data_IF_476654105116
#
_entry.id   IF_476654105116
#
_cell.length_a   1.000
_cell.length_b   1.000
_cell.length_c   1.000
_cell.angle_alpha   90.00
_cell.angle_beta   90.00
_cell.angle_gamma   90.00
#
_symmetry.space_group_name_H-M   'P 1'
#
loop_
_entity.id
_entity.type
_entity.pdbx_description
1 polymer ?
#
# COMPACT_ATOMS: atom_id res chain seq x y z
N UNK A 1 -42.71 13.01 -18.63
CA UNK A 1 -42.34 13.23 -17.63
C UNK A 1 -43.71 12.76 -16.61
N UNK A 2 -44.72 13.56 -16.42
CA UNK A 2 -45.96 13.39 -15.81
C UNK A 2 -46.37 12.04 -15.91
N UNK A 3 -46.56 11.51 -16.68
CA UNK A 3 -46.92 10.09 -17.03
C UNK A 3 -46.17 8.90 -16.60
N UNK A 4 -44.73 9.05 -16.38
CA UNK A 4 -43.30 8.46 -16.19
C UNK A 4 -43.30 8.15 -14.70
N UNK A 5 -43.68 9.88 -14.03
CA UNK A 5 -43.42 9.62 -12.60
C UNK A 5 -44.58 8.94 -11.67
N UNK A 6 -45.67 9.13 -12.38
CA UNK A 6 -46.82 8.21 -12.35
C UNK A 6 -46.96 6.51 -12.59
N UNK A 7 -46.21 6.56 -12.74
CA UNK A 7 -46.21 4.92 -13.11
C UNK A 7 -44.91 4.58 -12.03
N UNK A 8 -43.89 5.11 -11.83
CA UNK A 8 -42.93 5.25 -10.79
C UNK A 8 -43.65 4.88 -9.34
N UNK A 9 -44.27 5.88 -9.17
CA UNK A 9 -45.37 5.60 -8.07
C UNK A 9 -46.00 4.87 -7.84
N UNK A 10 -46.56 3.78 -8.65
CA UNK A 10 -47.19 2.82 -8.98
C UNK A 10 -46.91 1.71 -8.41
N UNK A 11 -45.41 1.47 -9.51
CA UNK A 11 -44.48 0.60 -8.92
C UNK A 11 -43.83 0.45 -7.27
N UNK A 12 -43.41 1.92 -7.10
CA UNK A 12 -43.26 2.04 -5.62
C UNK A 12 -44.25 1.31 -4.88
N UNK A 13 -45.46 1.72 -4.76
CA UNK A 13 -47.00 1.74 -3.96
C UNK A 13 -46.96 0.06 -4.09
N UNK A 14 -46.90 -0.34 -4.95
CA UNK A 14 -47.38 -2.16 -4.82
C UNK A 14 -45.85 -2.57 -4.39
N UNK A 15 -44.74 -2.00 -4.66
CA UNK A 15 -43.61 -2.44 -4.09
C UNK A 15 -43.99 -2.86 -2.52
N UNK A 16 -44.17 -1.82 -2.03
CA UNK A 16 -44.45 -1.87 -0.26
C UNK A 16 -45.58 -2.46 0.36
N UNK A 17 -46.91 -2.78 -0.96
CA UNK A 17 -48.27 -3.53 -0.62
C UNK A 17 -48.05 -4.61 -0.59
N UNK A 18 -48.20 -5.47 -1.84
CA UNK A 18 -48.39 -6.70 -2.23
C UNK A 18 -46.99 -7.39 -3.09
N UNK A 19 -46.04 -6.58 -3.42
CA UNK A 19 -45.13 -7.11 -3.92
C UNK A 19 -45.09 -6.89 -5.31
N UNK A 20 -44.11 -6.79 -5.83
CA UNK A 20 -43.71 -6.65 -7.79
C UNK A 20 -43.40 -7.88 -8.29
N UNK A 21 -43.97 -8.67 -9.14
CA UNK A 21 -43.44 -9.37 -10.07
C UNK A 21 -41.57 -9.47 -10.44
N UNK A 22 -41.19 -10.36 -11.07
CA UNK A 22 -39.93 -10.22 -11.43
C UNK A 22 -38.97 -9.08 -12.13
N UNK A 23 -39.96 -8.70 -13.38
CA UNK A 23 -40.22 -7.77 -14.67
C UNK A 23 -39.88 -6.25 -13.67
N UNK A 24 -41.26 -5.88 -13.57
CA UNK A 24 -41.00 -4.63 -12.44
C UNK A 24 -40.44 -4.78 -11.47
N UNK A 25 -40.23 -5.38 -10.80
CA UNK A 25 -38.98 -4.90 -9.93
C UNK A 25 -37.63 -4.91 -10.09
N UNK A 26 -37.10 -5.61 -11.14
CA UNK A 26 -35.98 -5.17 -12.04
C UNK A 26 -35.76 -3.67 -12.73
N UNK A 27 -37.20 -3.50 -13.34
CA UNK A 27 -37.59 -2.02 -13.88
C UNK A 27 -37.16 -0.74 -12.96
N UNK A 28 -38.17 -0.95 -11.22
CA UNK A 28 -37.65 -0.16 -10.49
C UNK A 28 -36.29 -0.14 -9.56
N UNK A 29 -35.43 -1.34 -9.37
CA UNK A 29 -34.33 -1.13 -9.57
C UNK A 29 -33.70 -0.75 -10.75
N UNK A 30 -33.41 -0.65 -11.61
CA UNK A 30 -32.45 0.34 -12.79
C UNK A 30 -32.86 1.54 -12.59
N UNK A 31 -34.01 2.14 -12.16
CA UNK A 31 -34.82 3.23 -12.30
C UNK A 31 -34.01 3.79 -10.74
N UNK A 32 -34.17 3.22 -9.54
CA UNK A 32 -33.83 3.75 -8.75
C UNK A 32 -32.08 3.80 -8.38
N UNK A 33 -31.11 3.11 -9.32
CA UNK A 33 -29.65 3.41 -9.21
C UNK A 33 -29.16 4.16 -10.59
N UNK A 34 -30.15 4.32 -11.68
CA UNK A 34 -29.87 5.26 -12.65
C UNK A 34 -29.98 7.01 -11.97
N UNK A 35 -29.39 7.39 -10.63
CA UNK A 35 -29.90 8.68 -10.17
C UNK A 35 -29.65 8.83 -8.89
N UNK A 36 -29.21 9.42 -8.08
CA UNK A 36 -29.25 9.54 -6.84
C UNK A 36 -30.15 10.36 -6.54
N UNK A 37 -31.59 10.98 -7.05
CA UNK A 37 -32.21 11.74 -6.67
C UNK A 37 -33.29 10.71 -6.71
N UNK A 38 -33.08 9.82 -7.56
CA UNK A 38 -34.11 8.48 -7.59
C UNK A 38 -34.51 7.56 -6.33
N UNK A 39 -33.17 7.49 -6.16
CA UNK A 39 -33.00 6.82 -4.80
C UNK A 39 -33.04 7.61 -4.01
N UNK A 40 -33.73 9.23 -3.55
CA UNK A 40 -33.67 9.57 -2.32
C UNK A 40 -35.15 9.70 -2.34
N UNK A 41 -35.49 9.87 -3.65
CA UNK A 41 -37.51 9.85 -3.77
C UNK A 41 -37.88 8.47 -3.44
N UNK A 42 -37.40 7.49 -3.99
CA UNK A 42 -37.58 6.25 -2.82
C UNK A 42 -37.63 6.01 -1.45
N UNK A 43 -36.49 6.18 -0.82
CA UNK A 43 -36.51 6.44 0.60
C UNK A 43 -37.37 7.33 1.41
N UNK A 44 -37.69 8.51 0.77
CA UNK A 44 -38.26 8.96 1.19
C UNK A 44 -40.21 8.58 1.09
N UNK A 45 -40.54 8.46 -0.01
CA UNK A 45 -41.73 7.51 -0.22
C UNK A 45 -41.83 6.12 1.02
N UNK A 46 -41.06 5.68 1.03
CA UNK A 46 -40.69 4.51 1.48
C UNK A 46 -40.93 4.77 3.23
N UNK A 47 -40.49 6.01 3.69
CA UNK A 47 -40.40 6.55 4.87
C UNK A 47 -41.94 6.72 5.21
N UNK A 48 -42.62 7.54 4.52
CA UNK A 48 -44.26 8.21 4.08
C UNK A 48 -44.98 7.06 4.70
N UNK A 49 -44.82 5.51 4.00
CA UNK A 49 -45.41 4.58 4.29
C UNK A 49 -45.66 3.67 5.28
N UNK A 50 -44.04 3.86 6.04
CA UNK A 50 -44.09 3.19 7.06
C UNK A 50 -44.47 3.74 8.44
N UNK A 51 -44.31 4.95 8.20
CA UNK A 51 -44.96 6.10 9.60
C UNK A 51 -46.48 6.22 8.96
N UNK A 52 -46.99 5.64 8.28
CA UNK A 52 -48.59 5.53 8.07
C UNK A 52 -49.24 4.64 8.01
N UNK A 53 -48.70 3.54 7.94
CA UNK A 53 -48.89 1.64 8.85
C UNK A 53 -48.37 1.98 10.15
N UNK A 54 -47.48 2.00 10.52
CA UNK A 54 -47.52 2.18 12.14
C UNK A 54 -48.20 3.08 12.78
N UNK A 55 -49.11 4.15 12.05
CA UNK A 55 -50.26 4.99 12.92
C UNK A 55 -51.55 4.06 12.81
N UNK A 56 -52.08 3.25 11.97
CA UNK A 56 -52.98 2.39 12.49
C UNK A 56 -52.43 1.37 13.52
N UNK A 57 -51.71 0.61 13.38
CA UNK A 57 -51.07 -0.53 14.10
C UNK A 57 -50.67 0.71 15.78
N UNK A 58 -50.93 1.17 15.97
CA UNK A 58 -50.57 2.76 17.09
C UNK A 58 -52.49 2.41 17.64
N UNK A 59 -53.23 2.14 16.83
CA UNK A 59 -54.49 2.83 17.18
C UNK A 59 -55.29 1.34 18.29
N UNK A 60 -54.46 0.07 17.57
CA UNK A 60 -54.88 -0.76 18.49
C UNK A 60 -54.36 -1.29 19.30
N UNK A 61 -53.36 -0.07 19.57
CA UNK A 61 -52.44 -0.79 21.10
C UNK A 61 -52.83 0.30 21.97
N UNK A 62 -53.31 -0.52 22.72
CA UNK A 62 -53.77 0.08 24.37
C UNK A 62 -52.70 0.51 25.79
N UNK A 63 -52.52 1.57 25.67
CA UNK A 63 -51.41 2.26 26.03
C UNK A 63 -51.17 1.71 27.51
N UNK A 64 -52.73 1.79 28.21
CA UNK A 64 -53.02 1.28 29.81
C UNK A 64 -52.57 0.04 30.06
N UNK A 65 -52.77 -0.70 29.20
CA UNK A 65 -53.05 -2.51 29.53
C UNK A 65 -51.26 -2.69 29.21
N UNK A 66 -50.71 -1.84 28.22
CA UNK A 66 -49.13 -1.88 28.14
C UNK A 66 -48.76 -1.50 29.16
N UNK A 67 -48.88 -0.54 29.95
CA UNK A 67 -48.14 -0.15 30.90
C UNK A 67 -48.54 -0.99 32.87
N UNK A 68 -49.70 -1.31 32.89
CA UNK A 68 -50.19 -2.07 33.57
C UNK A 68 -49.26 -3.87 33.52
N UNK A 69 -49.34 -4.21 32.51
CA UNK A 69 -48.32 -5.56 32.45
C UNK A 69 -47.01 -4.97 32.33
N UNK A 70 -46.51 -3.85 32.18
CA UNK A 70 -45.34 -3.79 32.13
C UNK A 70 -44.83 -3.59 33.83
N UNK A 71 -45.50 -2.69 34.79
CA UNK A 71 -45.47 -1.93 35.93
C UNK A 71 -45.45 -3.56 36.60
N UNK A 72 -46.68 -4.71 36.40
CA UNK A 72 -47.10 -5.94 37.16
C UNK A 72 -45.59 -7.00 36.47
N UNK A 73 -44.87 -6.83 35.57
CA UNK A 73 -43.60 -7.85 35.28
C UNK A 73 -42.29 -6.86 36.04
N UNK A 74 -42.54 -5.34 36.76
CA UNK A 74 -41.43 -4.68 37.46
C UNK A 74 -41.67 -5.28 38.88
N UNK A 75 -43.13 -5.29 39.00
CA UNK A 75 -43.36 -5.86 40.49
C UNK A 75 -43.34 -7.27 41.16
N UNK A 76 -43.65 -8.46 39.68
CA UNK A 76 -43.01 -9.83 39.74
C UNK A 76 -41.49 -9.55 40.21
N UNK A 77 -40.56 -9.08 39.15
CA UNK A 77 -39.18 -9.01 39.66
C UNK A 77 -39.20 -8.43 40.79
N UNK A 78 -39.34 -7.40 41.23
CA UNK A 78 -38.87 -7.06 42.84
C UNK A 78 -39.29 -8.15 43.89
N UNK A 79 -40.22 -9.09 43.83
CA UNK A 79 -40.72 -9.65 44.59
C UNK A 79 -39.69 -10.88 44.53
N UNK A 80 -39.55 -11.59 43.01
CA UNK A 80 -38.18 -12.84 42.96
C UNK A 80 -36.66 -12.05 43.30
N UNK A 81 -36.62 -11.37 43.86
CA UNK A 81 -34.75 -11.06 44.32
C UNK A 81 -34.39 -11.31 45.41
N UNK A 82 -35.39 -11.93 46.26
CA UNK A 82 -34.72 -12.81 47.49
C UNK A 82 -34.74 -14.26 47.24
N UNK A 83 -33.26 -14.73 47.46
CA UNK A 83 -33.09 -15.90 47.43
C UNK A 83 -32.81 -16.54 46.33
N UNK A 84 -31.30 -16.47 44.97
CA UNK A 84 -30.46 -17.09 44.97
C UNK A 84 -29.75 -15.72 44.62
N UNK A 85 -28.73 -15.50 45.19
CA UNK A 85 -27.05 -15.15 44.49
C UNK A 85 -26.33 -16.53 44.21
N UNK A 86 -27.04 -17.03 43.02
CA UNK A 86 -25.79 -17.57 42.32
C UNK A 86 -24.61 -16.86 41.71
N UNK A 87 -23.80 -16.92 42.82
CA UNK A 87 -22.86 -16.27 42.60
C UNK A 87 -22.72 -16.62 41.20
N UNK A 88 -22.65 -15.78 40.58
CA UNK A 88 -21.65 -16.18 38.89
C UNK A 88 -20.39 -16.15 39.45
N UNK A 89 -19.79 -17.86 39.28
CA UNK A 89 -18.47 -18.06 39.58
C UNK A 89 -17.71 -17.53 38.31
N UNK A 90 -17.14 -16.01 39.24
CA UNK A 90 -15.68 -15.55 38.73
C UNK A 90 -14.86 -16.38 38.11
N UNK A 91 -14.50 -17.85 38.52
CA UNK A 91 -14.07 -18.83 38.16
C UNK A 91 -14.41 -19.27 36.53
N UNK A 92 -15.24 -19.07 36.22
CA UNK A 92 -16.30 -19.59 34.81
C UNK A 92 -15.62 -18.45 33.99
N UNK A 93 -15.84 -17.35 34.31
CA UNK A 93 -15.43 -16.44 33.60
C UNK A 93 -14.60 -15.98 33.22
N UNK A 94 -13.39 -16.21 33.94
CA UNK A 94 -11.79 -16.73 33.65
C UNK A 94 -11.68 -17.13 33.49
N UNK A 95 -11.92 -18.66 33.12
CA UNK A 95 -11.73 -19.82 31.96
C UNK A 95 -11.89 -19.52 30.45
N UNK A 96 -13.46 -18.81 30.71
CA UNK A 96 -13.59 -18.58 28.91
C UNK A 96 -13.05 -17.29 28.70
N UNK A 97 -12.66 -15.94 29.61
CA UNK A 97 -11.31 -14.82 29.34
C UNK A 97 -10.54 -15.68 28.53
N UNK A 98 -9.63 -16.70 29.66
CA UNK A 98 -8.33 -17.32 29.28
C UNK A 98 -8.36 -18.41 27.95
N UNK A 99 -9.36 -18.49 27.50
CA UNK A 99 -9.40 -19.23 26.00
C UNK A 99 -9.83 -17.82 24.78
N UNK A 100 -10.66 -17.39 25.19
CA UNK A 100 -10.33 -16.34 24.60
C UNK A 100 -9.02 -15.30 24.11
N UNK A 101 -8.45 -14.89 25.01
CA UNK A 101 -7.42 -14.64 25.16
C UNK A 101 -6.50 -15.17 24.45
N UNK A 102 -6.29 -16.54 24.52
CA UNK A 102 -4.90 -17.61 24.15
C UNK A 102 -5.71 -17.18 22.49
N UNK A 103 -6.52 -17.57 22.11
CA UNK A 103 -7.19 -17.06 20.42
C UNK A 103 -6.57 -16.06 20.06
N UNK A 104 -6.71 -14.70 20.84
CA UNK A 104 -6.50 -13.69 20.84
C UNK A 104 -4.83 -13.97 20.27
N UNK A 105 -4.46 -14.76 21.31
CA UNK A 105 -2.47 -14.53 21.34
C UNK A 105 -1.82 -15.31 20.44
N UNK A 106 -2.83 -16.57 20.18
CA UNK A 106 -2.63 -17.13 19.08
C UNK A 106 -2.76 -16.59 17.90
N UNK A 107 -3.70 -15.90 17.33
CA UNK A 107 -3.93 -14.77 16.38
C UNK A 107 -3.27 -13.96 15.94
N UNK A 108 -2.31 -13.38 16.75
CA UNK A 108 -1.71 -12.37 17.09
C UNK A 108 0.08 -13.06 16.51
N UNK A 109 -0.14 -13.93 16.92
CA UNK A 109 1.45 -14.52 16.91
C UNK A 109 1.97 -15.00 15.33
N UNK A 110 0.49 -15.75 14.65
CA UNK A 110 0.31 -16.18 13.47
C UNK A 110 -0.09 -14.98 12.67
N UNK A 111 -0.32 -13.99 12.62
CA UNK A 111 -0.33 -12.84 11.99
C UNK A 111 0.90 -12.25 11.86
N UNK A 112 1.85 -12.35 13.14
CA UNK A 112 3.28 -11.41 13.30
C UNK A 112 4.26 -12.29 12.57
N UNK A 113 4.29 -13.63 12.32
CA UNK A 113 4.77 -15.21 12.19
C UNK A 113 4.77 -15.09 10.38
N UNK A 114 3.60 -14.40 10.03
CA UNK A 114 2.77 -14.39 8.86
C UNK A 114 3.89 -13.48 8.01
N UNK A 115 3.68 -12.25 8.91
CA UNK A 115 4.26 -11.17 7.77
C UNK A 115 5.69 -11.13 7.89
N UNK A 116 6.32 -12.03 9.31
CA UNK A 116 8.14 -12.90 8.43
C UNK A 116 8.08 -13.29 7.52
N UNK A 117 7.19 -14.73 7.51
CA UNK A 117 7.46 -15.73 6.89
C UNK A 117 7.61 -15.28 5.35
N UNK A 118 6.32 -14.24 4.66
CA UNK A 118 6.38 -14.16 3.11
C UNK A 118 7.37 -13.06 3.36
N UNK A 119 8.07 -12.44 3.71
CA UNK A 119 9.20 -11.22 3.41
C UNK A 119 10.46 -12.58 2.84
N UNK A 120 10.60 -13.50 3.81
CA UNK A 120 12.02 -14.50 3.50
C UNK A 120 12.04 -15.51 2.15
N UNK A 121 10.69 -15.61 1.89
CA UNK A 121 9.73 -16.95 1.10
C UNK A 121 10.48 -16.58 -0.02
N UNK A 122 10.41 -15.25 -0.96
CA UNK A 122 10.56 -14.82 -2.03
C UNK A 122 12.70 -14.22 -2.12
N UNK A 123 12.57 -14.82 -2.99
CA UNK A 123 14.63 -14.66 -3.67
C UNK A 123 14.76 -13.34 -3.91
N UNK A 124 15.35 -12.53 -4.16
CA UNK A 124 15.82 -11.44 -4.85
C UNK A 124 15.57 -11.45 -5.85
N UNK A 125 14.94 -10.13 -6.93
CA UNK A 125 15.44 -10.06 -8.11
C UNK A 125 16.82 -9.95 -8.84
N UNK A 126 17.27 -10.43 -9.72
CA UNK A 126 18.38 -10.19 -10.08
C UNK A 126 18.76 -9.84 -11.25
N UNK A 127 19.07 -8.50 -11.47
CA UNK A 127 19.32 -8.12 -13.03
C UNK A 127 20.66 -8.30 -13.83
N UNK A 128 20.99 -8.87 -14.98
CA UNK A 128 22.70 -8.52 -14.93
C UNK A 128 22.86 -7.82 -16.56
N UNK A 129 23.51 -7.13 -16.57
CA UNK A 129 24.39 -6.84 -18.47
C UNK A 129 25.46 -7.77 -18.32
N UNK A 130 25.50 -8.98 -19.77
CA UNK A 130 26.18 -9.42 -20.03
C UNK A 130 27.40 -8.54 -20.80
N UNK A 131 28.30 -9.35 -20.82
CA UNK A 131 29.87 -8.69 -21.17
C UNK A 131 29.69 -7.95 -22.91
N UNK A 132 30.20 -6.99 -23.12
CA UNK A 132 29.54 -6.25 -24.33
C UNK A 132 28.42 -5.90 -24.75
N UNK A 133 27.39 -5.80 -23.56
CA UNK A 133 25.83 -5.89 -23.87
C UNK A 133 25.70 -4.35 -22.53
N UNK A 134 24.87 -3.53 -22.99
CA UNK A 134 23.89 -2.68 -21.56
C UNK A 134 22.81 -3.19 -21.53
N UNK A 135 22.31 -2.87 -20.50
CA UNK A 135 20.86 -3.55 -20.27
C UNK A 135 20.50 -2.05 -19.12
N UNK A 136 19.10 -1.91 -20.28
CA UNK A 136 17.64 -0.24 -19.85
C UNK A 136 17.47 -0.93 -19.02
N UNK A 137 16.60 -0.77 -17.26
CA UNK A 137 15.17 -1.01 -16.70
C UNK A 137 14.91 -0.23 -16.08
N UNK A 138 13.48 -0.15 -15.78
CA UNK A 138 12.70 0.64 -15.07
C UNK A 138 12.19 -0.08 -13.58
N UNK A 139 12.87 0.25 -12.61
CA UNK A 139 12.60 -0.39 -11.09
C UNK A 139 10.95 -0.09 -10.77
N UNK A 140 10.47 -0.99 -10.02
CA UNK A 140 8.62 -0.55 -9.58
C UNK A 140 8.52 0.72 -9.22
N UNK A 141 9.51 1.53 -8.62
CA UNK A 141 9.30 3.11 -7.87
C UNK A 141 8.68 3.76 -9.31
N UNK A 142 9.89 3.23 -10.51
CA UNK A 142 9.53 4.10 -11.59
C UNK A 142 11.04 5.23 -11.73
N UNK A 143 11.93 4.72 -11.24
CA UNK A 143 13.34 4.81 -11.37
C UNK A 143 14.23 4.36 -12.68
N UNK A 144 14.65 5.07 -13.42
CA UNK A 144 15.24 4.30 -14.56
C UNK A 144 16.73 3.50 -14.73
N UNK A 145 17.01 2.49 -14.49
CA UNK A 145 18.35 2.17 -14.32
C UNK A 145 19.05 2.01 -16.13
N UNK A 146 20.39 2.39 -16.05
CA UNK A 146 21.14 1.92 -16.91
C UNK A 146 22.52 0.99 -16.23
N UNK A 147 22.45 -0.36 -16.70
CA UNK A 147 23.58 -1.35 -16.68
C UNK A 147 24.72 -1.58 -17.33
N UNK A 148 26.12 -1.06 -17.14
CA UNK A 148 26.78 -1.23 -18.27
C UNK A 148 27.46 -2.72 -17.79
N UNK A 149 28.28 -2.93 -19.30
CA UNK A 149 28.96 -4.58 -19.20
C UNK A 149 29.34 -5.50 -18.15
N UNK A 150 29.06 -6.03 -18.10
CA UNK A 150 29.49 -6.69 -17.17
C UNK A 150 29.07 -6.60 -15.51
N UNK A 151 27.75 -5.51 -15.51
CA UNK A 151 27.11 -5.38 -14.58
C UNK A 151 25.97 -5.90 -13.27
N UNK A 152 25.75 -6.35 -12.62
CA UNK A 152 24.56 -6.86 -11.99
C UNK A 152 24.37 -5.65 -10.92
N UNK A 153 22.77 -5.89 -10.73
CA UNK A 153 22.06 -5.31 -9.39
C UNK A 153 20.89 -6.53 -8.91
N UNK A 154 21.16 -6.08 -7.75
CA UNK A 154 20.21 -7.11 -7.35
C UNK A 154 18.79 -6.21 -6.46
N UNK A 155 17.76 -6.80 -5.96
CA UNK A 155 17.10 -5.62 -4.86
C UNK A 155 15.53 -6.56 -4.93
N UNK A 156 14.74 -6.63 -3.95
CA UNK A 156 13.86 -7.48 -2.79
C UNK A 156 12.60 -7.22 -3.73
N UNK A 157 11.81 -8.14 -3.74
CA UNK A 157 10.42 -8.09 -4.59
C UNK A 157 9.83 -6.97 -3.36
N UNK A 158 10.11 -6.86 -2.06
CA UNK A 158 9.04 -5.70 -1.89
C UNK A 158 9.58 -4.33 -2.47
N UNK A 159 10.85 -4.33 -3.04
CA UNK A 159 11.14 -3.05 -3.35
C UNK A 159 9.98 -2.03 -3.61
N UNK A 160 10.30 -0.39 -3.50
CA UNK A 160 9.04 0.26 -3.89
C UNK A 160 7.81 0.27 -2.84
N UNK A 161 7.73 -0.87 -2.36
CA UNK A 161 6.68 -0.90 -1.24
C UNK A 161 7.06 -0.61 0.31
N UNK A 162 7.91 -1.42 0.42
CA UNK A 162 8.80 -1.67 2.46
C UNK A 162 10.29 -0.90 2.35
N UNK A 163 11.32 -0.77 1.08
CA UNK A 163 12.55 -0.27 1.06
C UNK A 163 12.20 0.17 -0.32
N UNK A 164 13.44 1.08 -0.76
CA UNK A 164 14.19 1.06 -2.16
C UNK A 164 15.46 1.02 -1.96
N UNK A 165 16.12 -0.42 -1.58
CA UNK A 165 17.17 -0.78 -1.51
C UNK A 165 17.70 -1.90 -2.96
N UNK A 166 18.89 -1.17 -3.61
CA UNK A 166 19.68 -2.23 -4.71
C UNK A 166 21.14 -2.25 -4.12
N UNK A 167 21.69 -3.40 -4.12
CA UNK A 167 22.84 -3.89 -4.43
C UNK A 167 23.68 -4.00 -5.59
N UNK A 168 24.37 -3.48 -6.06
CA UNK A 168 25.12 -3.04 -7.18
C UNK A 168 26.70 -3.83 -7.17
N UNK A 169 26.84 -4.35 -8.29
CA UNK A 169 28.30 -5.04 -8.24
C UNK A 169 28.47 -4.71 -9.87
N UNK A 170 29.35 -3.92 -10.32
CA UNK A 170 30.23 -3.07 -11.69
C UNK A 170 29.55 -1.87 -11.72
N UNK A 171 28.58 -1.05 -12.96
CA UNK A 171 29.14 -0.15 -13.03
C UNK A 171 27.68 0.40 -13.55
N UNK A 172 26.70 1.24 -12.98
CA UNK A 172 25.85 1.63 -12.83
C UNK A 172 25.02 3.41 -13.32
N UNK A 173 24.00 3.72 -14.12
CA UNK A 173 23.28 4.84 -14.23
C UNK A 173 22.22 4.71 -13.54
N UNK A 174 21.60 5.56 -12.95
CA UNK A 174 20.45 5.98 -11.96
C UNK A 174 19.79 7.45 -12.53
N UNK A 175 18.56 7.01 -12.79
CA UNK A 175 17.78 8.48 -12.86
C UNK A 175 16.94 8.22 -11.92
N UNK A 176 16.59 8.87 -10.35
CA UNK A 176 15.68 7.88 -9.23
C UNK A 176 14.54 9.19 -9.78
N UNK A 177 13.45 8.54 -9.17
CA UNK A 177 12.43 9.24 -8.93
C UNK A 177 11.87 9.86 -7.66
N UNK A 178 12.26 11.13 -7.78
CA UNK A 178 12.19 11.90 -6.54
C UNK A 178 10.81 11.09 -5.26
N UNK A 179 10.98 11.04 -4.50
CA UNK A 179 10.42 10.81 -3.15
C UNK A 179 10.81 11.13 -1.72
N UNK A 180 10.58 11.68 -1.36
CA UNK A 180 11.24 12.53 0.04
C UNK A 180 10.50 11.63 1.25
N UNK A 181 9.60 10.71 1.15
CA UNK A 181 9.19 9.77 2.68
C UNK A 181 10.57 8.63 2.26
N UNK A 182 10.80 8.08 1.08
CA UNK A 182 11.49 6.60 1.53
C UNK A 182 12.13 7.12 0.45
N UNK A 183 13.53 7.22 1.32
CA UNK A 183 15.34 7.34 0.66
C UNK A 183 15.31 5.83 0.20
N UNK A 184 16.20 6.42 -1.50
CA UNK A 184 16.74 5.28 -1.96
C UNK A 184 18.14 5.11 -1.68
N UNK A 185 18.71 3.86 -1.61
CA UNK A 185 19.97 3.36 -1.14
C UNK A 185 20.28 2.56 -2.40
N UNK A 186 21.59 2.70 -2.54
CA UNK A 186 22.46 2.15 -3.40
C UNK A 186 23.50 1.40 -2.94
N UNK A 187 23.61 0.11 -2.52
CA UNK A 187 25.04 -0.44 -1.69
C UNK A 187 25.68 -1.21 -2.70
N UNK A 188 26.86 -1.21 -2.59
CA UNK A 188 28.21 -2.21 -3.05
C UNK A 188 28.92 -2.57 -1.82
N UNK A 189 29.94 -3.23 -2.24
CA UNK A 189 31.05 -4.00 -1.77
C UNK A 189 31.43 -2.98 -0.29
N UNK A 190 31.92 -1.90 -0.55
CA UNK A 190 32.75 -1.02 -0.25
C UNK A 190 32.21 0.33 -0.33
N UNK A 191 30.99 0.70 -0.87
CA UNK A 191 30.57 2.03 -0.34
C UNK A 191 28.86 1.92 -0.70
N UNK A 192 28.36 2.63 0.68
CA UNK A 192 26.70 2.91 0.04
C UNK A 192 26.38 4.05 -0.12
N UNK A 193 25.61 4.74 -0.78
CA UNK A 193 24.65 5.84 -1.04
C UNK A 193 23.49 6.15 -0.81
N UNK A 194 23.01 7.04 -0.36
CA UNK A 194 21.69 7.09 -0.34
C UNK A 194 20.85 8.73 -0.99
N UNK A 195 20.16 8.88 -1.72
CA UNK A 195 19.31 9.90 -2.37
C UNK A 195 18.11 9.84 -2.17
N UNK A 196 17.05 11.12 -2.46
CA UNK A 196 15.76 11.33 -2.45
C UNK A 196 15.11 11.35 -4.01
N UNK A 197 15.99 11.97 -4.88
CA UNK A 197 15.81 12.10 -6.08
C UNK A 197 16.91 12.54 -6.96
N UNK A 198 17.97 12.02 -7.85
CA UNK A 198 19.16 12.41 -8.06
C UNK A 198 19.30 11.48 -9.35
N UNK A 199 20.37 11.98 -10.11
CA UNK A 199 20.50 11.51 -11.63
C UNK A 199 22.23 11.17 -11.41
N UNK A 200 22.49 10.58 -11.02
CA UNK A 200 24.30 9.95 -11.03
C UNK A 200 24.58 8.40 -11.68
N UNK A 201 26.07 8.26 -11.71
CA UNK A 201 26.62 7.06 -12.06
C UNK A 201 27.44 6.39 -11.22
N UNK A 202 27.23 5.30 -10.97
CA UNK A 202 27.79 4.48 -10.20
C UNK A 202 28.68 3.35 -10.55
N UNK A 203 29.91 3.19 -10.12
CA UNK A 203 31.19 2.12 -10.64
C UNK A 203 31.66 2.18 -9.80
N UNK A 204 32.03 0.45 -9.60
CA UNK A 204 33.00 -0.54 -8.22
C UNK A 204 32.38 -2.11 -9.15
N UNK A 205 33.61 -1.97 -9.97
CA UNK A 205 33.60 -3.29 -10.34
C UNK A 205 34.66 -4.16 -9.42
N UNK A 206 34.36 -5.29 -9.47
CA UNK A 206 35.66 -5.87 -8.08
C UNK A 206 36.99 -6.46 -8.47
N UNK A 207 37.58 -5.89 -10.12
CA UNK A 207 39.03 -5.45 -10.36
C UNK A 207 39.57 -4.21 -10.26
N UNK A 208 38.18 -3.45 -10.07
CA UNK A 208 39.06 -1.70 -10.03
C UNK A 208 39.65 -1.77 -8.97
N UNK A 209 40.63 -1.05 -8.63
CA UNK A 209 41.45 -0.34 -7.51
C UNK A 209 40.32 0.91 -7.10
N UNK A 210 39.17 1.29 -7.69
CA UNK A 210 38.76 2.35 -7.07
C UNK A 210 37.25 2.35 -6.94
N UNK A 211 36.43 2.77 -6.29
CA UNK A 211 34.87 3.05 -6.20
C UNK A 211 34.58 4.70 -6.94
N UNK A 212 33.82 4.99 -8.12
CA UNK A 212 33.47 6.13 -8.37
C UNK A 212 32.38 6.38 -8.67
N UNK A 213 32.00 7.32 -7.64
CA UNK A 213 30.11 8.08 -7.63
C UNK A 213 30.33 9.50 -8.51
N UNK A 214 29.81 9.49 -9.68
CA UNK A 214 29.58 10.82 -10.61
C UNK A 214 28.22 11.14 -10.23
N UNK A 215 28.20 12.59 -9.40
CA UNK A 215 26.78 13.28 -9.69
C UNK A 215 26.00 14.13 -10.55
N UNK A 216 25.28 14.00 -11.22
CA UNK A 216 24.80 14.93 -12.60
C UNK A 216 23.71 15.82 -11.58
N UNK A 217 23.02 15.39 -11.08
CA UNK A 217 21.63 16.19 -10.66
C UNK A 217 21.37 15.58 -9.44
N UNK A 218 21.13 16.84 -8.47
CA UNK A 218 20.47 16.67 -7.12
C UNK A 218 21.28 16.28 -5.93
N UNK A 219 21.38 15.83 -5.07
CA UNK A 219 22.37 15.00 -3.87
C UNK A 219 22.41 13.45 -3.25
N UNK A 220 23.79 13.74 -3.16
CA UNK A 220 23.87 12.04 -2.92
C UNK A 220 24.71 12.06 -1.67
N UNK A 221 24.31 11.66 -0.95
CA UNK A 221 25.34 10.82 0.43
C UNK A 221 25.60 9.65 1.10
N UNK A 222 27.21 9.99 1.07
CA UNK A 222 27.99 8.87 1.11
C UNK A 222 28.32 7.85 2.31
N UNK A 223 28.26 6.64 2.61
CA UNK A 223 28.79 6.21 3.38
C UNK A 223 29.86 5.15 3.26
N UNK A 224 30.87 5.30 3.75
CA UNK A 224 31.91 4.35 3.44
C UNK A 224 31.99 3.23 4.49
N UNK A 225 31.97 2.12 3.78
CA UNK A 225 32.30 0.66 4.35
C UNK A 225 33.66 0.38 4.65
N UNK A 226 34.25 0.76 3.74
CA UNK A 226 35.91 0.53 5.01
C UNK A 226 36.11 0.94 5.82
N UNK A 227 35.60 2.18 6.48
CA UNK A 227 36.36 3.08 7.22
C UNK A 227 34.84 3.47 7.60
N UNK A 228 34.72 3.44 9.26
CA UNK A 228 33.61 4.32 9.91
C UNK A 228 34.30 5.73 9.90
N UNK A 229 34.26 6.48 8.87
CA UNK A 229 34.51 8.02 8.83
C UNK A 229 33.19 8.95 8.54
N UNK A 230 33.54 9.99 8.49
CA UNK A 230 32.21 10.83 8.68
C UNK A 230 31.49 10.62 6.81
N UNK A 231 30.39 11.03 6.98
CA UNK A 231 29.13 10.60 5.61
C UNK A 231 29.72 12.11 4.88
N UNK A 232 30.10 11.89 3.69
CA UNK A 232 30.43 12.57 2.74
C UNK A 232 29.47 13.05 1.91
N UNK A 233 28.94 13.98 1.39
CA UNK A 233 27.82 14.51 0.57
C UNK A 233 28.33 14.99 -0.94
N UNK A 234 27.87 14.37 -1.77
CA UNK A 234 28.22 15.12 -2.70
C UNK A 234 27.25 16.58 -3.76
N UNK A 235 27.91 17.59 -4.23
CA UNK A 235 26.71 18.32 -5.00
C UNK A 235 27.18 18.07 -6.17
N UNK A 236 26.17 18.54 -7.64
CA UNK A 236 25.89 18.34 -8.87
C UNK A 236 27.77 18.91 -9.18
N UNK A 237 28.26 18.06 -10.44
CA UNK A 237 29.53 18.25 -10.87
C UNK A 237 30.55 17.91 -9.81
N UNK A 238 30.20 17.13 -9.21
CA UNK A 238 30.98 16.31 -8.19
C UNK A 238 31.36 14.92 -8.11
N UNK A 239 32.51 13.88 -8.31
CA UNK A 239 33.01 12.97 -8.60
C UNK A 239 33.48 12.49 -7.08
N UNK A 240 33.23 11.77 -6.21
CA UNK A 240 33.72 10.88 -4.92
C UNK A 240 34.57 9.59 -5.66
N UNK A 241 35.88 9.39 -5.52
CA UNK A 241 36.68 8.50 -5.29
C UNK A 241 36.65 7.61 -4.50
N UNK A 242 36.56 6.31 -4.27
CA UNK A 242 37.07 5.97 -3.14
C UNK A 242 38.13 4.28 -3.35
N UNK A 243 39.52 4.69 -2.70
CA UNK A 243 40.59 3.88 -2.82
C UNK A 243 40.48 2.70 -2.19
N UNK A 244 40.32 1.44 -2.88
CA UNK A 244 39.72 0.39 -2.52
C UNK A 244 40.64 -0.30 -0.97
N UNK A 245 42.20 -0.06 -1.79
CA UNK A 245 43.20 -0.48 -0.64
C UNK A 245 43.15 0.12 0.43
N UNK A 246 42.79 1.38 0.45
CA UNK A 246 43.53 2.19 2.18
C UNK A 246 42.05 2.82 2.48
N UNK A 247 41.19 2.61 1.67
CA UNK A 247 39.45 3.31 2.22
C UNK A 247 39.23 4.67 1.86
N UNK A 248 40.38 5.60 1.33
CA UNK A 248 40.57 6.78 1.61
C UNK A 248 39.20 7.23 0.50
N UNK A 249 38.52 8.07 1.34
CA UNK A 249 37.50 8.68 -0.17
C UNK A 249 37.75 10.24 -0.06
N UNK A 250 37.96 10.47 -1.61
CA UNK A 250 38.34 11.77 -2.46
C UNK A 250 37.24 12.18 -3.05
N UNK A 251 37.29 13.89 -2.72
CA UNK A 251 35.75 14.25 -3.88
C UNK A 251 36.49 15.56 -4.31
N UNK A 252 36.17 15.40 -5.35
CA UNK A 252 36.64 16.18 -6.65
C UNK A 252 35.57 17.03 -7.38
N UNK A 253 36.14 18.39 -7.93
CA UNK A 253 34.95 18.84 -9.32
C UNK A 253 35.35 18.90 -10.45
N UNK A 254 34.01 18.01 -10.87
CA UNK A 254 34.80 17.10 -12.52
C UNK A 254 33.08 17.60 -13.66
N UNK A 255 33.34 17.94 -14.66
CA UNK A 255 32.17 17.77 -15.45
C UNK A 255 31.30 16.41 -15.54
N UNK A 256 30.23 16.13 -14.67
CA UNK A 256 30.38 15.03 -14.41
C UNK A 256 28.98 14.82 -15.68
N UNK A 257 29.09 16.01 -16.93
CA UNK A 257 28.37 15.05 -18.20
C UNK A 257 28.99 14.10 -18.58
N UNK A 258 30.34 13.82 -18.45
CA UNK A 258 30.60 13.00 -19.38
C UNK A 258 30.87 11.67 -18.37
N UNK A 259 30.57 11.53 -17.10
CA UNK A 259 30.30 10.31 -16.90
C UNK A 259 29.02 9.18 -17.09
N UNK A 260 27.85 9.75 -17.74
CA UNK A 260 27.08 9.95 -18.59
C UNK A 260 26.81 9.27 -20.43
N UNK A 261 27.74 9.75 -20.87
CA UNK A 261 28.19 9.54 -22.49
C UNK A 261 27.67 7.89 -22.77
N UNK A 262 28.33 6.96 -22.00
CA UNK A 262 28.41 5.61 -22.09
C UNK A 262 26.77 5.42 -22.07
N UNK A 263 25.42 6.03 -21.54
CA UNK A 263 24.15 6.05 -22.28
C UNK A 263 23.60 5.56 -22.97
N UNK A 264 24.27 6.71 -23.95
CA UNK A 264 23.95 7.27 -25.22
C UNK A 264 24.06 6.62 -26.54
N UNK A 265 24.90 5.59 -25.77
CA UNK A 265 25.66 5.16 -27.48
C UNK A 265 24.81 3.81 -28.07
N UNK A 266 23.36 3.59 -27.74
CA UNK A 266 22.71 2.66 -27.72
C UNK A 266 22.13 2.95 -29.11
N UNK A 267 22.02 4.43 -29.50
CA UNK A 267 20.55 4.37 -30.30
C UNK A 267 21.47 4.08 -32.07
N UNK A 268 22.70 3.59 -32.16
CA UNK A 268 22.98 3.58 -33.32
C UNK A 268 23.02 2.51 -33.93
N UNK A 269 22.61 1.16 -33.52
CA UNK A 269 22.32 -0.12 -33.87
C UNK A 269 21.28 -0.61 -34.92
N UNK A 270 20.47 -0.02 -34.63
CA UNK A 270 19.04 -0.57 -35.48
C UNK A 270 18.04 0.05 -36.56
N UNK A 271 19.14 0.77 -37.39
CA UNK A 271 19.23 1.63 -38.62
C UNK A 271 19.77 1.12 -39.73
N UNK A 272 20.79 -0.02 -39.67
CA UNK A 272 21.37 -0.36 -40.20
C UNK A 272 21.10 -1.78 -40.83
N UNK A 273 19.79 -2.15 -41.26
CA UNK A 273 19.67 -3.76 -41.34
C UNK A 273 18.24 -3.09 -42.45
N UNK A 274 17.85 -2.13 -43.08
CA UNK A 274 16.94 -1.80 -44.51
C UNK A 274 17.74 -1.05 -45.23
N UNK A 275 18.13 -1.82 -46.03
CA UNK A 275 19.18 -1.38 -47.61
C UNK A 275 19.31 -2.52 -48.04
#
# INVERSE_FOLDING_TARGET
MEEENRHIDELIASYLTEGLDKNALDELKTWIVASAENRQYFIQQREIWFSAVNREAASVYNKDKAFENFRNRVESRKKTQSTSRQGFSLSAIWRYAAVVAIMIAVGCISYWQGEVNVKDTFADISVEAPLGSKTKLYLPDGTLVWLNAGSRMTYSQGFGVDNRKVELEGEGYFEVKRNEKVPFFVKTKDLQLQVLGTKFNFRDYPEDHEVIVSLLEGKVELNNLLRKEKKAVLAPDERAVLNKANGLLKVESVTASNASQWTDCLLYTSDAADD
#
